data_IF_285995375029
#
_entry.id   IF_285995375029
#
_cell.length_a   1.000
_cell.length_b   1.000
_cell.length_c   1.000
_cell.angle_alpha   90.00
_cell.angle_beta   90.00
_cell.angle_gamma   90.00
#
_symmetry.space_group_name_H-M   'P 1'
#
loop_
_entity.id
_entity.type
_entity.pdbx_description
1 polymer ?
#
# COMPACT_ATOMS: atom_id res chain seq x y z
N UNK A 1 16.61 -62.60 31.39
CA UNK A 1 16.06 -61.69 32.52
C UNK A 1 16.52 -60.77 33.07
N UNK A 2 16.81 -59.56 33.04
CA UNK A 2 16.05 -58.74 32.09
C UNK A 2 16.67 -57.95 31.23
N UNK A 3 15.72 -57.51 30.05
CA UNK A 3 16.13 -56.98 28.91
C UNK A 3 16.54 -55.39 29.08
N UNK A 4 17.36 -54.54 28.60
CA UNK A 4 17.56 -53.46 28.25
C UNK A 4 16.51 -52.15 27.78
N UNK A 5 15.58 -51.91 28.00
CA UNK A 5 14.28 -51.01 27.95
C UNK A 5 15.57 -49.74 26.71
N UNK A 6 15.92 -49.58 25.84
CA UNK A 6 16.49 -48.38 24.73
C UNK A 6 14.94 -47.61 25.03
N UNK A 7 15.06 -46.47 25.79
CA UNK A 7 14.38 -45.37 25.30
C UNK A 7 14.12 -44.73 23.89
N UNK A 8 13.55 -44.89 23.17
CA UNK A 8 13.18 -44.29 22.19
C UNK A 8 13.73 -42.48 22.37
N UNK A 9 14.03 -42.06 21.11
CA UNK A 9 14.34 -40.64 21.31
C UNK A 9 13.07 -40.07 20.76
N UNK A 10 12.85 -38.91 21.08
CA UNK A 10 11.74 -38.42 20.74
C UNK A 10 11.70 -38.43 19.12
N UNK A 11 11.45 -39.03 18.38
CA UNK A 11 10.99 -38.33 16.51
C UNK A 11 10.27 -36.93 16.51
N UNK A 12 11.40 -36.69 15.50
CA UNK A 12 10.81 -35.49 15.02
C UNK A 12 9.26 -34.25 15.23
N UNK A 13 9.44 -33.36 16.00
CA UNK A 13 8.76 -32.23 16.13
C UNK A 13 9.42 -31.12 14.63
N UNK A 14 8.29 -31.43 13.98
CA UNK A 14 8.44 -30.54 12.48
C UNK A 14 7.78 -29.17 13.32
N UNK A 15 9.05 -28.34 12.69
CA UNK A 15 9.68 -27.22 12.96
C UNK A 15 8.20 -26.23 12.39
N UNK A 16 7.08 -25.80 13.76
CA UNK A 16 5.67 -25.32 13.11
C UNK A 16 5.99 -23.64 12.96
N UNK A 17 7.21 -23.06 12.83
CA UNK A 17 7.41 -22.16 12.04
C UNK A 17 7.96 -22.38 10.73
N UNK A 18 8.24 -23.13 10.12
CA UNK A 18 9.10 -23.90 9.05
C UNK A 18 7.95 -24.21 8.37
N UNK A 19 6.71 -24.90 8.86
CA UNK A 19 5.44 -24.85 8.19
C UNK A 19 4.38 -23.91 7.95
N UNK A 20 4.47 -22.78 8.95
CA UNK A 20 3.84 -21.64 8.51
C UNK A 20 4.53 -20.82 7.55
N UNK A 21 5.95 -20.77 7.40
CA UNK A 21 6.43 -19.91 6.53
C UNK A 21 6.35 -20.22 5.18
N UNK A 22 6.06 -21.91 5.08
CA UNK A 22 5.82 -22.69 4.08
C UNK A 22 3.79 -22.24 3.30
N UNK A 23 3.35 -22.63 4.68
CA UNK A 23 1.62 -21.99 3.83
C UNK A 23 1.70 -20.45 3.55
N UNK A 24 2.54 -19.94 3.93
CA UNK A 24 2.50 -18.37 3.83
C UNK A 24 3.35 -18.44 2.30
N UNK A 25 4.17 -19.04 2.10
CA UNK A 25 4.94 -18.58 1.05
C UNK A 25 3.44 -19.52 -0.53
N UNK A 26 3.11 -20.53 -0.11
CA UNK A 26 2.38 -21.20 -0.80
C UNK A 26 0.81 -20.35 -1.44
N UNK A 27 0.22 -19.44 -0.12
CA UNK A 27 -0.91 -18.72 -0.29
C UNK A 27 -0.61 -17.21 -1.33
N UNK A 28 0.48 -16.98 -0.93
CA UNK A 28 1.49 -16.13 -1.42
C UNK A 28 2.05 -16.15 -3.30
N UNK A 29 2.33 -17.41 -3.66
CA UNK A 29 2.24 -17.97 -4.67
C UNK A 29 0.93 -17.79 -5.66
N UNK A 30 0.11 -18.58 -5.06
CA UNK A 30 -0.96 -18.75 -6.03
C UNK A 30 -1.94 -17.42 -6.16
N UNK A 31 -1.60 -16.58 -5.08
CA UNK A 31 -2.27 -15.27 -5.22
C UNK A 31 -1.54 -14.14 -6.12
N UNK A 32 0.12 -14.82 -6.67
CA UNK A 32 0.81 -14.03 -7.41
C UNK A 32 0.39 -14.33 -8.92
N UNK A 33 0.46 -15.81 -9.17
CA UNK A 33 0.14 -16.34 -10.30
C UNK A 33 -1.27 -16.22 -10.83
N UNK A 34 -2.31 -15.84 -9.55
CA UNK A 34 -3.30 -15.28 -10.54
C UNK A 34 -3.76 -13.75 -10.63
N UNK A 35 -3.41 -12.98 -9.99
CA UNK A 35 -3.82 -11.47 -9.69
C UNK A 35 -2.44 -11.05 -10.26
N UNK A 36 -1.95 -9.89 -10.92
CA UNK A 36 -0.77 -8.81 -11.50
C UNK A 36 -0.70 -8.09 -9.91
N UNK A 37 0.63 -7.36 -9.81
CA UNK A 37 0.55 -5.94 -8.81
C UNK A 37 -0.32 -5.26 -8.84
N UNK A 38 -0.85 -4.74 -10.25
CA UNK A 38 -1.22 -3.66 -10.66
C UNK A 38 -2.37 -3.77 -11.44
N UNK A 39 -3.55 -4.56 -11.17
CA UNK A 39 -4.37 -4.60 -12.70
C UNK A 39 -4.89 -3.82 -13.92
N UNK A 40 -5.70 -4.39 -15.10
CA UNK A 40 -6.27 -3.00 -15.82
C UNK A 40 -7.48 -2.14 -15.30
N UNK A 41 -7.04 -0.78 -15.90
CA UNK A 41 -8.32 0.02 -16.00
C UNK A 41 -9.81 -0.77 -16.06
N UNK A 42 -10.64 -0.97 -15.34
CA UNK A 42 -11.82 -1.99 -15.73
C UNK A 42 -12.92 -1.02 -15.21
N UNK A 43 -14.02 -1.38 -16.15
CA UNK A 43 -15.29 -0.43 -15.54
C UNK A 43 -15.87 -0.73 -13.78
N UNK A 44 -15.98 0.27 -13.06
CA UNK A 44 -17.00 -0.52 -11.59
C UNK A 44 -17.96 -1.33 -11.95
N UNK A 45 -18.33 -1.33 -12.79
CA UNK A 45 -19.40 -2.43 -12.81
C UNK A 45 -19.27 -3.90 -12.79
N UNK A 46 -17.73 -4.37 -13.24
CA UNK A 46 -16.98 -5.58 -12.52
C UNK A 46 -17.46 -6.04 -10.91
N UNK A 47 -16.92 -4.91 -10.61
CA UNK A 47 -17.62 -4.33 -8.89
C UNK A 47 -18.85 -4.86 -8.63
N UNK A 48 -19.80 -4.34 -8.90
CA UNK A 48 -21.69 -4.96 -9.09
C UNK A 48 -21.52 -6.32 -9.51
N UNK A 49 -20.99 -6.81 -10.54
CA UNK A 49 -21.13 -8.44 -10.50
C UNK A 49 -20.35 -9.39 -9.54
N UNK A 50 -19.59 -8.57 -9.22
CA UNK A 50 -18.79 -9.46 -7.45
C UNK A 50 -19.77 -9.68 -6.50
N UNK A 51 -20.34 -8.57 -6.17
CA UNK A 51 -21.58 -8.60 -5.15
C UNK A 51 -23.46 -9.03 -5.46
N UNK A 52 -23.49 -9.46 -6.95
CA UNK A 52 -24.52 -9.91 -7.43
C UNK A 52 -25.35 -10.75 -6.52
N UNK A 53 -24.92 -11.83 -5.73
CA UNK A 53 -25.32 -12.70 -4.80
C UNK A 53 -25.30 -11.58 -2.86
N UNK A 54 -24.73 -10.67 -2.77
CA UNK A 54 -24.70 -10.07 -1.69
C UNK A 54 -25.61 -8.60 -1.96
N UNK A 55 -26.90 -8.74 -1.48
CA UNK A 55 -27.83 -7.16 -1.77
C UNK A 55 -27.10 -5.65 -0.94
N UNK A 56 -26.18 -6.33 0.16
CA UNK A 56 -25.96 -5.32 0.98
C UNK A 56 -24.36 -4.64 0.17
N UNK A 57 -23.37 -5.57 -0.15
CA UNK A 57 -22.79 -4.96 -1.18
C UNK A 57 -23.21 -4.36 -2.50
N UNK A 58 -23.67 -5.30 -3.35
CA UNK A 58 -24.05 -4.79 -4.48
C UNK A 58 -25.08 -2.98 -4.77
N UNK A 59 -25.94 -2.82 -3.00
CA UNK A 59 -26.76 -1.56 -3.05
C UNK A 59 -24.82 -0.58 -3.04
N UNK A 60 -24.14 -0.90 -2.49
CA UNK A 60 -22.90 0.30 -2.43
C UNK A 60 -22.40 0.22 -3.09
N UNK A 61 -21.98 -1.05 -4.26
CA UNK A 61 -21.23 -0.68 -5.47
C UNK A 61 -22.25 0.26 -6.13
N UNK A 62 -23.38 0.52 -6.41
CA UNK A 62 -24.33 0.85 -7.40
C UNK A 62 -23.95 2.03 -7.11
N UNK A 63 -24.04 2.50 -5.87
CA UNK A 63 -24.01 3.95 -5.49
C UNK A 63 -22.93 4.15 -5.54
N UNK A 64 -21.64 3.96 -5.00
CA UNK A 64 -20.40 3.80 -5.98
C UNK A 64 -20.05 4.10 -6.94
N UNK A 65 -20.94 3.41 -8.29
CA UNK A 65 -20.95 3.52 -9.79
C UNK A 65 -21.73 5.47 -9.85
N UNK A 66 -21.79 5.72 -8.96
CA UNK A 66 -22.59 7.28 -9.48
C UNK A 66 -21.69 8.22 -9.61
N UNK A 67 -20.83 7.88 -8.86
CA UNK A 67 -19.98 9.07 -8.68
C UNK A 67 -18.45 8.05 -9.00
N UNK A 68 -17.70 7.03 -9.61
CA UNK A 68 -16.85 6.87 -10.17
C UNK A 68 -17.40 5.79 -11.41
N UNK A 69 -16.57 5.68 -12.16
CA UNK A 69 -16.44 5.16 -13.74
C UNK A 69 -15.69 4.15 -13.74
N UNK A 70 -14.15 4.30 -12.73
CA UNK A 70 -13.66 2.82 -13.03
C UNK A 70 -12.69 2.45 -11.47
N UNK A 71 -12.23 1.48 -11.90
CA UNK A 71 -11.68 0.64 -10.89
C UNK A 71 -10.39 0.28 -11.21
N UNK A 72 -8.92 0.35 -10.65
CA UNK A 72 -8.11 -0.51 -10.76
C UNK A 72 -7.75 -1.42 -9.80
N UNK A 73 -7.70 -2.79 -9.76
CA UNK A 73 -7.51 -3.32 -8.63
C UNK A 73 -6.09 -3.27 -8.24
N UNK A 74 -5.95 -3.87 -7.17
CA UNK A 74 -4.35 -3.92 -6.33
C UNK A 74 -4.40 -5.68 -6.04
N UNK A 75 -3.16 -5.89 -5.86
CA UNK A 75 -2.70 -7.61 -5.74
C UNK A 75 -2.70 -7.22 -3.69
N UNK A 76 -3.86 -8.34 -3.21
CA UNK A 76 -3.84 -8.58 -1.75
C UNK A 76 -3.02 -9.16 -0.97
N UNK A 77 -1.37 -8.28 -0.90
CA UNK A 77 -0.34 -8.95 -0.60
C UNK A 77 0.24 -8.39 1.10
N UNK A 78 -0.76 -7.03 1.53
CA UNK A 78 -0.35 -6.26 2.90
C UNK A 78 0.27 -4.99 1.99
N UNK A 79 0.47 -5.12 0.75
CA UNK A 79 1.47 -3.55 0.07
C UNK A 79 0.58 -2.93 -0.78
N UNK A 80 -0.84 -3.32 -0.95
CA UNK A 80 -1.98 -2.59 -1.79
C UNK A 80 -1.73 -1.39 -1.04
N UNK A 81 -1.88 -0.68 -0.39
CA UNK A 81 -2.21 0.56 0.15
C UNK A 81 -1.23 1.26 -0.48
N UNK A 82 0.06 1.23 -0.25
CA UNK A 82 1.40 1.94 -0.73
C UNK A 82 1.58 1.71 -2.31
N UNK A 83 1.10 0.78 -2.98
CA UNK A 83 1.10 0.24 -4.38
C UNK A 83 0.11 0.93 -5.30
N UNK A 84 -1.41 1.13 -4.56
CA UNK A 84 -2.62 1.97 -4.76
C UNK A 84 -2.03 3.66 -5.00
N UNK A 85 -1.99 3.93 -3.71
CA UNK A 85 -1.61 5.43 -3.93
C UNK A 85 -1.00 5.11 -4.70
N UNK A 86 1.07 5.15 -4.63
CA UNK A 86 1.78 5.06 -5.70
C UNK A 86 1.63 5.33 -6.97
N UNK A 87 0.77 4.29 -7.51
CA UNK A 87 0.35 4.57 -9.18
C UNK A 87 -0.58 5.38 -9.45
N UNK A 88 -1.67 5.23 -8.66
CA UNK A 88 -2.48 6.62 -9.15
C UNK A 88 -2.01 8.00 -8.73
N UNK A 89 -1.43 8.01 -7.86
CA UNK A 89 -0.64 9.35 -8.10
C UNK A 89 0.59 9.64 -9.17
N UNK A 90 1.48 8.97 -9.01
CA UNK A 90 2.01 8.89 -10.55
C UNK A 90 1.41 9.17 -12.03
N UNK A 91 -0.09 8.41 -11.93
CA UNK A 91 -0.47 8.11 -13.37
C UNK A 91 -1.12 9.66 -13.27
N UNK A 92 -2.06 10.40 -12.47
CA UNK A 92 -2.01 11.60 -12.25
C UNK A 92 -0.83 12.62 -13.07
N UNK A 93 0.29 12.83 -12.45
CA UNK A 93 1.43 13.56 -12.29
C UNK A 93 1.69 13.23 -13.86
N UNK A 94 1.48 12.64 -14.82
CA UNK A 94 1.47 12.11 -15.99
C UNK A 94 1.06 13.16 -16.99
N UNK A 95 0.02 13.61 -16.54
CA UNK A 95 -0.87 15.21 -16.96
C UNK A 95 -1.01 16.30 -16.40
N UNK A 96 -0.23 16.45 -15.09
CA UNK A 96 0.22 17.24 -14.77
C UNK A 96 1.61 18.12 -14.19
N UNK A 97 2.02 18.84 -15.03
CA UNK A 97 3.76 19.08 -15.10
C UNK A 97 4.02 19.91 -14.18
N UNK A 98 3.19 20.71 -13.54
CA UNK A 98 3.49 21.68 -12.33
C UNK A 98 3.41 20.62 -11.30
N UNK A 99 2.58 20.38 -10.68
CA UNK A 99 2.27 18.70 -9.49
C UNK A 99 3.06 18.04 -9.65
N UNK A 100 4.22 17.50 -11.08
CA UNK A 100 4.66 16.64 -11.37
C UNK A 100 6.60 17.33 -10.41
N UNK A 101 6.31 18.15 -11.33
CA UNK A 101 7.92 19.08 -10.65
C UNK A 101 8.03 19.34 -9.39
N UNK A 102 7.27 19.84 -8.46
CA UNK A 102 7.18 20.25 -7.37
C UNK A 102 7.24 18.50 -6.36
N UNK A 103 6.34 17.62 -6.87
CA UNK A 103 7.04 16.18 -6.13
C UNK A 103 8.21 15.52 -6.78
N UNK A 104 8.45 15.79 -7.50
CA UNK A 104 9.64 15.40 -8.01
C UNK A 104 11.14 16.06 -7.05
N UNK A 105 11.24 17.41 -6.94
CA UNK A 105 11.70 17.77 -6.27
C UNK A 105 11.71 17.42 -4.84
N UNK A 106 10.45 16.83 -4.12
CA UNK A 106 10.26 16.71 -3.26
C UNK A 106 10.55 15.29 -2.83
N UNK A 107 10.35 14.64 -3.98
CA UNK A 107 10.80 13.08 -3.80
C UNK A 107 12.44 13.07 -3.71
N UNK A 108 12.68 13.35 -4.49
CA UNK A 108 14.72 13.73 -4.15
C UNK A 108 14.98 14.13 -2.73
N UNK A 109 14.71 15.23 -2.69
CA UNK A 109 15.12 15.71 -1.07
C UNK A 109 14.90 14.85 -0.19
N UNK A 110 13.85 13.94 -0.49
CA UNK A 110 13.13 13.02 1.01
C UNK A 110 14.23 11.82 1.60
N UNK A 111 15.21 11.62 0.38
CA UNK A 111 16.65 10.67 0.98
C UNK A 111 16.89 11.78 2.43
N UNK A 112 17.88 12.62 1.66
CA UNK A 112 18.31 13.89 2.81
C UNK A 112 17.94 13.62 4.11
N UNK A 113 16.34 13.75 3.75
CA UNK A 113 15.01 13.99 5.37
C UNK A 113 15.16 12.82 6.04
N UNK A 114 15.52 11.40 5.89
CA UNK A 114 15.30 10.46 5.76
C UNK A 114 16.56 10.15 6.77
N UNK A 115 18.03 10.48 6.00
CA UNK A 115 19.51 10.29 6.28
C UNK A 115 19.49 11.29 7.88
N UNK A 116 19.10 12.21 7.49
CA UNK A 116 18.46 13.45 8.97
C UNK A 116 17.80 12.79 10.38
N UNK A 117 16.54 11.89 9.63
CA UNK A 117 16.33 11.25 11.17
C UNK A 117 16.93 10.57 11.10
N UNK A 118 18.36 10.26 10.85
CA UNK A 118 19.10 8.61 11.33
C UNK A 118 18.93 7.27 10.51
N UNK A 119 18.01 7.09 9.55
CA UNK A 119 18.16 6.31 8.55
C UNK A 119 19.87 6.06 8.05
N UNK A 120 20.05 4.79 8.14
CA UNK A 120 21.45 4.27 7.73
C UNK A 120 21.38 4.88 6.12
N UNK A 121 22.35 5.61 5.69
CA UNK A 121 21.98 6.13 3.61
C UNK A 121 22.36 5.17 3.23
N UNK A 122 23.50 3.92 3.27
CA UNK A 122 23.40 3.12 2.42
C UNK A 122 21.99 2.16 2.27
N UNK A 123 20.96 1.99 3.18
CA UNK A 123 20.11 0.81 2.93
C UNK A 123 19.13 1.70 2.23
N UNK A 124 18.77 3.44 2.69
CA UNK A 124 18.02 4.31 1.41
C UNK A 124 17.87 5.08 0.35
N UNK A 125 19.40 4.34 -0.09
CA UNK A 125 19.89 4.79 -1.32
C UNK A 125 19.39 3.75 -2.66
N UNK A 126 19.70 2.53 -2.26
CA UNK A 126 19.09 2.09 -3.41
C UNK A 126 17.47 2.35 -3.66
N UNK A 127 16.64 2.04 -2.70
CA UNK A 127 15.27 2.77 -2.68
C UNK A 127 14.88 3.81 -3.34
N UNK A 128 15.66 4.68 -3.00
CA UNK A 128 15.69 6.16 -3.35
C UNK A 128 15.73 6.16 -4.73
N UNK A 129 17.06 5.70 -5.25
CA UNK A 129 17.09 5.66 -6.77
C UNK A 129 16.28 5.15 -7.63
N UNK A 130 15.69 3.98 -6.97
CA UNK A 130 14.80 3.37 -8.16
C UNK A 130 13.36 4.01 -8.69
N UNK A 131 13.00 4.67 -7.10
CA UNK A 131 12.00 5.67 -6.94
C UNK A 131 12.00 6.65 -7.98
N UNK A 132 13.04 7.22 -7.70
CA UNK A 132 13.44 8.41 -8.79
C UNK A 132 13.51 7.74 -10.31
N UNK A 133 13.84 6.77 -10.46
CA UNK A 133 13.89 5.74 -11.40
C UNK A 133 12.61 6.36 -12.05
N UNK A 134 11.27 5.30 -11.35
CA UNK A 134 9.94 5.64 -11.94
C UNK A 134 9.60 7.13 -11.73
N UNK A 135 9.83 7.68 -11.05
CA UNK A 135 9.32 9.24 -11.06
C UNK A 135 9.93 10.09 -12.21
N UNK A 136 11.13 9.57 -13.26
CA UNK A 136 11.61 10.51 -14.09
C UNK A 136 10.98 9.73 -15.13
N UNK A 137 10.14 8.49 -15.74
CA UNK A 137 9.63 7.96 -16.50
C UNK A 137 7.81 8.69 -16.17
N UNK A 138 7.27 9.23 -15.54
CA UNK A 138 6.28 9.91 -15.97
C UNK A 138 6.68 11.11 -16.18
N UNK A 139 7.70 12.01 -16.22
CA UNK A 139 7.59 12.82 -16.77
C UNK A 139 7.89 13.32 -18.01
N UNK A 140 8.24 12.06 -18.69
CA UNK A 140 7.82 11.97 -20.57
C UNK A 140 6.76 12.56 -21.38
N UNK A 141 6.80 11.61 -22.80
CA UNK A 141 5.72 11.87 -23.32
C UNK A 141 4.47 11.16 -22.41
N UNK A 142 3.15 11.68 -22.54
CA UNK A 142 1.97 11.56 -21.36
C UNK A 142 1.78 9.66 -22.16
N UNK A 143 1.49 8.99 -23.64
CA UNK A 143 1.13 7.87 -23.78
C UNK A 143 2.22 7.37 -23.18
N UNK A 144 3.54 7.45 -23.60
CA UNK A 144 4.34 6.63 -23.54
C UNK A 144 4.46 6.39 -21.75
N UNK A 145 4.63 7.46 -21.30
CA UNK A 145 4.23 7.64 -19.56
C UNK A 145 3.43 6.71 -19.03
N UNK A 146 2.23 6.47 -19.84
CA UNK A 146 1.43 5.56 -19.22
C UNK A 146 1.89 4.21 -19.27
N UNK A 147 2.03 3.94 -20.35
CA UNK A 147 2.83 2.39 -20.60
C UNK A 147 3.77 2.26 -19.47
N UNK A 148 4.91 2.66 -19.71
CA UNK A 148 5.55 2.57 -18.82
C UNK A 148 5.76 2.41 -17.55
N UNK A 149 4.40 3.20 -17.18
CA UNK A 149 4.12 3.56 -15.64
C UNK A 149 3.46 1.67 -15.15
N UNK A 150 3.06 1.56 -15.90
CA UNK A 150 1.89 0.55 -15.73
C UNK A 150 3.09 -1.24 -16.05
N UNK A 151 4.15 -0.79 -16.50
CA UNK A 151 4.91 -1.99 -17.06
C UNK A 151 6.01 -1.98 -15.22
N UNK A 152 6.35 -0.90 -15.39
CA UNK A 152 7.25 -0.94 -14.02
C UNK A 152 6.88 -1.35 -12.78
N UNK A 153 5.51 -1.18 -12.90
CA UNK A 153 4.72 -1.29 -11.31
C UNK A 153 3.91 -2.87 -11.06
N UNK A 154 4.26 -3.28 -12.54
CA UNK A 154 4.02 -5.17 -13.19
C UNK A 154 6.00 -6.04 -12.52
N UNK A 155 6.76 -5.08 -12.64
CA UNK A 155 7.88 -5.84 -12.48
C UNK A 155 8.26 -5.62 -11.26
N UNK A 156 8.08 -6.20 -9.64
CA UNK A 156 8.19 -6.92 -8.93
C UNK A 156 9.45 -6.44 -8.23
N UNK A 157 10.18 -6.25 -8.89
CA UNK A 157 11.82 -5.27 -7.76
C UNK A 157 11.42 -3.91 -8.62
N UNK A 158 11.31 -3.57 -8.93
CA UNK A 158 10.48 -2.02 -8.78
C UNK A 158 9.24 -1.17 -8.23
N UNK A 159 8.08 -2.36 -8.50
CA UNK A 159 6.97 -2.15 -7.76
C UNK A 159 6.87 -2.22 -6.14
N UNK A 160 7.88 -2.99 -5.88
CA UNK A 160 8.59 -3.26 -4.29
C UNK A 160 9.37 -2.64 -3.51
N UNK A 161 10.02 -2.04 -4.81
CA UNK A 161 11.30 -1.33 -4.20
C UNK A 161 10.59 0.82 -3.71
N UNK A 162 9.77 0.96 -5.06
CA UNK A 162 8.67 2.20 -4.24
C UNK A 162 8.24 1.88 -3.46
N UNK A 163 7.86 0.08 -2.81
CA UNK A 163 6.89 0.48 -1.79
C UNK A 163 7.47 0.57 -0.38
N UNK A 164 8.91 -0.13 -0.41
CA UNK A 164 9.69 0.09 0.37
C UNK A 164 10.22 1.37 0.88
N UNK A 165 10.18 2.25 -0.40
CA UNK A 165 10.63 3.60 -0.04
C UNK A 165 9.67 3.96 0.75
N UNK A 166 8.27 4.31 0.03
CA UNK A 166 6.82 5.00 0.95
C UNK A 166 6.98 4.80 2.14
N UNK A 167 6.84 3.42 2.27
CA UNK A 167 7.46 2.78 4.22
C UNK A 167 8.04 4.00 4.72
N UNK A 168 9.26 3.80 4.22
CA UNK A 168 10.56 4.79 4.75
C UNK A 168 9.85 6.22 4.65
N UNK A 169 9.33 6.78 4.01
CA UNK A 169 8.67 7.80 3.78
C UNK A 169 7.57 8.19 5.38
N UNK A 170 7.04 7.37 5.01
CA UNK A 170 6.15 7.13 6.48
C UNK A 170 6.80 7.04 7.57
N UNK A 171 7.52 6.31 7.73
CA UNK A 171 8.02 5.81 8.92
C UNK A 171 8.96 7.09 9.17
N UNK A 172 9.31 7.94 8.92
CA UNK A 172 10.17 9.30 8.64
C UNK A 172 9.08 9.95 9.39
N UNK A 173 7.91 10.16 8.30
CA UNK A 173 7.00 11.10 8.69
C UNK A 173 6.25 10.89 10.40
N UNK A 174 6.38 9.55 10.87
CA UNK A 174 5.79 9.28 12.08
C UNK A 174 7.02 9.43 13.30
N UNK A 175 7.87 9.35 12.88
CA UNK A 175 9.27 10.01 13.98
C UNK A 175 9.65 10.98 13.95
N UNK A 176 9.37 12.05 12.74
CA UNK A 176 9.45 13.37 12.79
C UNK A 176 8.36 14.15 13.91
N UNK A 177 6.91 13.75 13.84
CA UNK A 177 5.91 14.57 14.24
C UNK A 177 5.62 13.21 15.77
N UNK A 178 6.69 12.68 16.15
CA UNK A 178 6.02 11.86 17.29
C UNK A 178 5.21 11.98 18.45
N UNK A 179 5.52 13.10 18.69
CA UNK A 179 4.53 14.12 20.01
C UNK A 179 3.32 13.64 19.31
N UNK A 180 2.97 13.42 18.17
CA UNK A 180 1.81 13.83 17.52
C UNK A 180 0.87 12.16 17.45
N UNK A 181 1.60 11.69 16.49
CA UNK A 181 1.49 10.39 16.35
C UNK A 181 1.47 9.41 17.10
N UNK A 182 1.75 9.64 19.26
CA UNK A 182 1.76 8.59 19.96
C UNK A 182 0.80 8.38 20.49
N UNK A 183 -0.11 9.38 20.36
CA UNK A 183 -1.31 9.31 21.08
C UNK A 183 -2.46 8.11 19.99
N UNK A 184 -2.13 7.79 18.90
CA UNK A 184 -3.07 7.31 18.29
C UNK A 184 -2.05 5.55 17.81
N UNK A 185 -1.30 5.13 18.71
CA UNK A 185 -0.40 4.04 18.38
C UNK A 185 -1.10 3.32 19.91
N UNK A 186 -1.72 2.26 19.63
CA UNK A 186 -2.11 1.29 20.41
C UNK A 186 -1.25 0.56 21.09
N UNK A 187 -1.19 0.61 22.61
CA UNK A 187 -0.59 0.07 23.67
C UNK A 187 0.54 0.68 24.36
N UNK A 188 1.48 0.21 25.29
CA UNK A 188 2.86 0.49 25.38
C UNK A 188 3.66 0.82 24.53
N UNK A 189 3.44 0.81 23.25
CA UNK A 189 4.58 1.17 22.11
C UNK A 189 5.20 2.69 21.86
N UNK A 190 6.21 2.77 22.09
CA UNK A 190 6.60 3.69 21.13
C UNK A 190 6.68 4.45 19.60
N UNK A 191 6.44 5.11 19.20
CA UNK A 191 6.66 5.61 17.59
C UNK A 191 7.41 4.84 16.80
N UNK A 192 8.78 4.54 17.21
CA UNK A 192 9.85 4.04 16.94
C UNK A 192 9.67 2.57 16.86
N UNK A 193 9.63 1.74 17.75
CA UNK A 193 8.99 0.96 18.03
C UNK A 193 7.60 0.61 16.89
N UNK A 194 6.45 1.43 17.08
CA UNK A 194 5.12 1.20 15.79
C UNK A 194 6.08 0.94 14.18
N UNK A 195 6.84 1.63 13.86
CA UNK A 195 7.39 1.94 12.85
C UNK A 195 8.24 0.98 12.53
N UNK A 196 9.17 -0.37 13.21
CA UNK A 196 10.03 -1.30 12.91
C UNK A 196 9.10 -2.31 13.06
N UNK A 197 7.74 -2.15 13.67
CA UNK A 197 6.91 -3.56 13.44
C UNK A 197 5.55 -3.49 12.81
N UNK A 198 5.30 -2.16 12.42
CA UNK A 198 4.06 -2.15 11.51
C UNK A 198 4.54 -0.86 10.30
N UNK A 199 4.85 -0.41 10.02
CA UNK A 199 5.41 0.36 8.61
C UNK A 199 6.18 -0.07 8.01
N UNK A 200 7.80 -0.47 9.08
CA UNK A 200 8.91 -0.68 8.06
C UNK A 200 8.46 -2.43 6.91
N UNK A 201 8.24 -2.75 8.06
CA UNK A 201 8.43 -4.32 7.13
C UNK A 201 7.48 -4.31 6.34
N UNK A 202 7.54 -5.34 4.92
CA UNK A 202 6.75 -5.59 3.52
C UNK A 202 5.38 -5.80 4.10
N UNK A 203 5.01 -5.98 3.64
CA UNK A 203 3.36 -6.96 3.28
C UNK A 203 2.53 -6.83 5.04
N UNK A 204 3.15 -6.25 5.26
CA UNK A 204 2.05 -5.28 6.78
C UNK A 204 0.95 -4.35 6.48
N UNK A 205 0.04 -4.68 7.19
CA UNK A 205 -1.39 -4.09 6.82
C UNK A 205 -1.46 -2.45 7.01
N UNK A 206 -1.64 -1.55 6.26
CA UNK A 206 -1.77 -0.23 6.69
C UNK A 206 -3.29 0.55 7.54
N UNK A 207 -3.03 1.65 7.80
CA UNK A 207 -4.57 1.96 8.41
C UNK A 207 -4.01 3.17 8.39
N UNK A 208 -5.36 4.15 9.12
CA UNK A 208 -5.38 5.55 9.06
C UNK A 208 -4.09 6.30 9.42
N UNK A 209 -3.45 5.30 10.21
CA UNK A 209 -2.09 6.39 10.63
C UNK A 209 -0.99 6.30 9.55
N UNK A 210 -1.11 4.96 8.81
CA UNK A 210 -0.08 4.80 7.37
C UNK A 210 -0.53 6.12 6.84
N UNK A 211 -2.09 6.20 6.49
CA UNK A 211 -2.86 7.21 5.11
C UNK A 211 -2.03 8.46 5.53
N UNK A 212 -2.68 8.42 6.91
CA UNK A 212 -2.16 10.55 7.42
C UNK A 212 -0.43 10.31 7.28
N UNK A 213 0.44 9.38 8.07
CA UNK A 213 1.60 10.28 7.75
C UNK A 213 1.95 10.16 6.51
N UNK A 214 2.03 9.19 5.35
CA UNK A 214 2.39 9.52 4.05
C UNK A 214 1.93 10.80 3.60
N UNK A 215 0.00 10.74 3.18
CA UNK A 215 -0.01 12.20 2.74
C UNK A 215 0.67 13.37 3.30
N UNK A 216 0.69 13.51 4.51
CA UNK A 216 1.37 14.36 4.90
C UNK A 216 2.80 15.11 4.41
N UNK A 217 4.07 13.63 4.51
CA UNK A 217 4.91 13.88 4.11
C UNK A 217 4.84 13.93 2.82
N UNK A 218 4.07 13.46 1.84
CA UNK A 218 3.87 13.62 0.50
C UNK A 218 3.26 15.34 -0.26
N UNK A 219 2.56 15.67 0.99
CA UNK A 219 1.77 16.65 0.68
C UNK A 219 0.28 16.53 -0.51
N UNK A 220 -0.32 15.13 -0.44
CA UNK A 220 -1.00 14.67 -1.38
C UNK A 220 -2.65 14.28 -0.26
N UNK A 221 -3.40 14.96 -1.08
CA UNK A 221 -4.61 14.19 -0.31
C UNK A 221 -4.71 12.88 -1.26
N UNK A 222 -5.83 11.95 -0.11
CA UNK A 222 -5.89 10.69 -0.45
C UNK A 222 -7.79 10.92 0.25
N UNK A 223 -8.44 10.54 -1.05
CA UNK A 223 -9.49 9.84 -0.44
C UNK A 223 -10.10 8.34 -0.49
N UNK A 224 -10.29 8.12 0.72
CA UNK A 224 -11.29 6.74 0.99
C UNK A 224 -12.62 6.55 1.03
N UNK A 225 -12.14 5.60 -0.02
CA UNK A 225 -14.38 4.78 0.20
C UNK A 225 -14.25 3.77 0.77
N UNK A 226 -15.32 3.85 2.42
CA UNK A 226 -15.35 2.60 3.22
C UNK A 226 -16.15 1.69 2.46
N UNK A 227 -16.54 0.51 2.18
CA UNK A 227 -16.94 -0.60 1.48
C UNK A 227 -17.14 -1.80 2.53
N UNK A 228 -18.00 -1.27 3.58
CA UNK A 228 -18.48 -2.41 4.43
C UNK A 228 -19.58 -2.49 4.67
N UNK A 229 -19.85 -3.42 5.76
CA UNK A 229 -21.42 -4.07 6.49
C UNK A 229 -22.14 -3.15 7.10
N UNK A 230 -21.72 -1.50 7.57
CA UNK A 230 -22.75 -0.80 8.05
C UNK A 230 -23.52 -0.42 7.65
N UNK A 231 -24.45 -0.26 8.63
CA UNK A 231 -26.61 0.00 8.32
C UNK A 231 -26.78 0.88 7.52
N UNK A 232 -25.81 1.51 6.51
CA UNK A 232 -25.90 2.45 5.60
C UNK A 232 -25.86 1.84 4.04
N UNK A 233 -26.41 2.64 3.44
CA UNK A 233 -25.99 2.48 1.79
C UNK A 233 -25.21 2.99 1.26
N UNK A 234 -24.74 3.91 1.77
CA UNK A 234 -23.41 4.80 1.34
C UNK A 234 -22.25 4.67 1.54
N UNK A 235 -21.16 4.77 0.69
CA UNK A 235 -19.71 4.26 0.70
C UNK A 235 -19.05 5.86 1.40
N UNK A 236 -19.05 6.12 2.85
CA UNK A 236 -18.71 6.56 3.69
C UNK A 236 -16.77 7.31 2.74
N UNK A 237 -17.08 8.80 2.74
CA UNK A 237 -15.58 8.80 2.43
C UNK A 237 -15.06 9.91 3.49
N UNK A 238 -13.74 9.31 3.43
CA UNK A 238 -12.65 9.77 4.56
C UNK A 238 -11.60 10.48 4.17
N UNK A 239 -10.86 11.32 3.99
CA UNK A 239 -10.35 13.06 3.20
C UNK A 239 -8.92 12.65 4.12
N UNK A 240 -8.39 12.14 3.89
CA UNK A 240 -6.42 12.34 4.54
C UNK A 240 -5.46 13.31 3.55
N UNK A 241 -4.43 14.56 4.50
CA UNK A 241 -5.69 14.84 5.56
C UNK A 241 -7.17 15.72 6.07
N UNK A 242 -7.75 15.59 6.59
CA UNK A 242 -9.24 16.35 6.85
C UNK A 242 -8.94 17.79 6.42
N UNK A 243 -10.08 17.64 5.49
CA UNK A 243 -10.13 18.89 4.60
C UNK A 243 -9.14 19.18 3.09
N UNK A 244 -8.15 18.17 3.37
CA UNK A 244 -7.51 18.55 2.04
C UNK A 244 -8.46 18.46 0.88
N UNK A 245 -7.82 18.84 -0.37
CA UNK A 245 -8.83 18.35 -1.61
C UNK A 245 -7.58 16.77 -2.22
N UNK A 246 -8.43 15.97 -2.51
CA UNK A 246 -8.31 14.65 -2.78
C UNK A 246 -7.62 14.93 -4.11
N UNK A 247 -6.53 14.17 -4.43
CA UNK A 247 -5.91 13.77 -5.32
C UNK A 247 -5.53 12.30 -5.98
N UNK A 248 -5.82 11.68 -4.88
CA UNK A 248 -5.72 9.96 -5.04
C UNK A 248 -7.03 9.82 -4.27
N UNK A 249 -8.02 8.61 -5.35
CA UNK A 249 -9.23 8.14 -4.86
C UNK A 249 -8.82 6.59 -4.64
N UNK A 250 -9.25 5.81 -3.55
CA UNK A 250 -8.84 4.54 -3.08
C UNK A 250 -10.28 3.74 -2.92
N UNK A 251 -10.62 2.88 -3.06
CA UNK A 251 -11.81 1.91 -2.06
C UNK A 251 -11.20 1.32 -0.85
N UNK A 252 -11.30 1.18 -0.19
CA UNK A 252 -11.18 0.16 1.19
C UNK A 252 -12.23 -0.72 1.05
N UNK A 253 -12.32 -1.81 1.19
CA UNK A 253 -12.30 -3.50 1.13
C UNK A 253 -12.07 -4.08 2.87
N UNK A 254 -12.50 -4.30 3.69
CA UNK A 254 -12.07 -4.97 4.84
C UNK A 254 -10.77 -5.70 4.39
N UNK A 255 -9.31 -5.31 5.08
CA UNK A 255 -8.00 -5.46 4.48
C UNK A 255 -7.82 -4.95 3.45
N UNK A 256 -8.17 -4.54 2.46
CA UNK A 256 -7.80 -4.10 0.95
C UNK A 256 -8.12 -2.70 0.11
N UNK A 257 -7.07 -2.59 -0.26
CA UNK A 257 -7.51 -1.16 -1.34
C UNK A 257 -6.85 -0.99 -2.70
N UNK A 258 -8.01 -0.35 -3.33
CA UNK A 258 -8.33 -0.61 -4.72
C UNK A 258 -7.67 0.58 -5.30
N UNK A 259 -8.00 1.63 -6.64
CA UNK A 259 -7.58 2.46 -6.81
C UNK A 259 -9.21 2.85 -7.59
N UNK A 260 -9.64 3.65 -7.22
CA UNK A 260 -10.98 4.64 -7.77
C UNK A 260 -10.65 5.69 -8.56
N UNK A 261 -11.31 5.40 -9.96
CA UNK A 261 -11.48 7.04 -10.40
C UNK A 261 -12.94 7.33 -10.73
N UNK A 262 -12.82 8.98 -10.26
CA UNK A 262 -13.63 10.01 -10.85
C UNK A 262 -14.64 9.86 -11.83
#
# INVERSE_FOLDING_TARGET
MEDATVTPAPENSVNQDELILQQQRSIEKEISESIPLIGEKESLKGLEREYEEDPVYLSKAKVLGEKYSFIRRTRPDGNCFFRAFSYAYLERLINNKEEYDKFRDLAFKSKDNLVALGFPKFTVEDFHDTFMEVIDKVGGDPETSHAELHKFFNEQGYSDYVVVYLRLITSGQLQKEADFYQNFIEGDRTVVEFCHQEVEPMYKESDHIHIIAMSTALNTGVRVKYMDRGAGTEVVAHDFPEGSTPSVHLLYRPGHYDILYP
#
